data_IF_152300342261
#
_entry.id   IF_152300342261
#
_cell.length_a   1.000
_cell.length_b   1.000
_cell.length_c   1.000
_cell.angle_alpha   90.00
_cell.angle_beta   90.00
_cell.angle_gamma   90.00
#
_symmetry.space_group_name_H-M   'P 1'
#
loop_
_entity.id
_entity.type
_entity.pdbx_description
1 polymer ?
#
# COMPACT_ATOMS: atom_id res chain seq x y z
N UNK A 1 -14.24 -11.69 -21.49
CA UNK A 1 -14.58 -10.57 -21.04
C UNK A 1 -13.75 -9.37 -21.66
N UNK A 2 -13.81 -8.60 -22.04
CA UNK A 2 -12.88 -7.56 -22.06
C UNK A 2 -13.01 -6.75 -20.83
N UNK A 3 -11.80 -6.16 -19.52
CA UNK A 3 -11.49 -5.94 -18.40
C UNK A 3 -11.63 -4.60 -18.77
N UNK A 4 -12.31 -3.47 -18.35
CA UNK A 4 -12.50 -2.31 -18.50
C UNK A 4 -11.22 -1.42 -17.96
N UNK A 5 -10.70 -0.88 -18.68
CA UNK A 5 -9.28 -0.04 -18.09
C UNK A 5 -10.33 1.05 -17.58
N UNK A 6 -10.02 1.24 -16.01
CA UNK A 6 -9.89 2.31 -14.89
C UNK A 6 -9.96 3.64 -15.68
N UNK A 7 -10.86 4.43 -15.49
CA UNK A 7 -10.80 5.81 -16.31
C UNK A 7 -9.57 6.71 -15.85
N UNK A 8 -9.37 7.62 -16.71
CA UNK A 8 -7.88 8.28 -16.47
C UNK A 8 -8.30 9.60 -16.31
N UNK A 9 -7.99 9.93 -15.00
CA UNK A 9 -7.83 11.54 -15.10
C UNK A 9 -6.34 12.39 -14.82
N UNK A 10 -6.02 12.91 -15.99
CA UNK A 10 -4.10 13.68 -15.77
C UNK A 10 -5.18 15.01 -14.43
N UNK A 11 -3.63 15.62 -14.08
CA UNK A 11 -3.63 16.54 -13.36
C UNK A 11 -2.25 17.47 -14.63
N UNK A 12 -2.56 18.81 -14.88
CA UNK A 12 -1.39 19.34 -15.77
C UNK A 12 -1.61 21.04 -15.25
N UNK A 13 -0.57 20.99 -15.39
CA UNK A 13 -0.33 23.12 -15.11
C UNK A 13 1.47 23.20 -15.39
N UNK A 14 1.41 24.23 -14.87
CA UNK A 14 3.30 24.71 -15.10
C UNK A 14 3.54 24.48 -13.27
N UNK A 15 4.73 24.73 -13.31
CA UNK A 15 5.56 24.37 -12.16
C UNK A 15 5.10 25.14 -11.21
N UNK A 16 5.03 24.82 -9.72
CA UNK A 16 4.57 25.57 -8.86
C UNK A 16 3.12 26.44 -8.78
N UNK A 17 2.12 25.90 -9.37
CA UNK A 17 0.51 26.06 -9.15
C UNK A 17 -0.30 25.54 -8.29
N UNK A 18 0.35 24.45 -7.52
CA UNK A 18 0.47 23.56 -6.67
C UNK A 18 -0.33 22.38 -6.84
N UNK A 19 -0.33 21.43 -7.86
CA UNK A 19 -0.50 20.49 -8.14
C UNK A 19 -0.23 19.63 -7.35
N UNK A 20 0.48 19.20 -7.08
CA UNK A 20 0.87 18.68 -5.62
C UNK A 20 -0.03 18.88 -4.51
N UNK A 21 0.19 19.98 -3.93
CA UNK A 21 -0.94 20.14 -2.81
C UNK A 21 -2.26 19.49 -3.12
N UNK A 22 -2.66 19.59 -4.50
CA UNK A 22 -4.44 19.40 -4.44
C UNK A 22 -4.35 18.00 -4.94
N UNK A 23 -3.69 17.19 -5.36
CA UNK A 23 -3.34 15.88 -5.62
C UNK A 23 -3.44 14.93 -4.17
N UNK A 24 -2.23 15.56 -3.07
CA UNK A 24 -2.56 14.80 -1.80
C UNK A 24 -3.71 15.48 -1.30
N UNK A 25 -4.19 16.35 -1.60
CA UNK A 25 -5.69 16.60 -0.66
C UNK A 25 -6.56 15.91 -1.38
N UNK A 26 -7.14 15.26 -2.41
CA UNK A 26 -7.73 14.50 -3.47
C UNK A 26 -7.44 13.24 -2.64
N UNK A 27 -6.25 13.06 -2.60
CA UNK A 27 -5.29 11.27 -2.05
C UNK A 27 -6.01 11.26 -0.31
N UNK A 28 -5.83 12.47 0.82
CA UNK A 28 -6.18 12.39 1.86
C UNK A 28 -7.46 12.49 2.23
N UNK A 29 -8.26 12.85 1.82
CA UNK A 29 -10.21 12.80 1.63
C UNK A 29 -10.51 11.61 1.86
N UNK A 30 -9.79 9.98 1.68
CA UNK A 30 -9.99 8.83 2.18
C UNK A 30 -8.84 8.45 3.25
N UNK A 31 -9.41 7.46 4.21
CA UNK A 31 -8.14 6.67 4.38
C UNK A 31 -7.62 6.22 3.56
N UNK A 32 -6.39 6.29 3.87
CA UNK A 32 -4.57 5.28 3.48
C UNK A 32 -4.16 6.56 2.23
N UNK A 33 -2.62 6.08 2.63
CA UNK A 33 -1.93 7.47 1.92
C UNK A 33 -1.75 8.40 1.66
N UNK A 34 -1.05 9.00 2.64
CA UNK A 34 -0.64 10.24 3.05
C UNK A 34 0.81 10.82 1.87
N UNK A 35 0.86 11.98 1.03
CA UNK A 35 2.40 12.13 0.34
C UNK A 35 2.23 13.54 0.17
N UNK A 36 3.23 14.33 -0.01
CA UNK A 36 3.30 15.97 -0.35
C UNK A 36 5.33 15.64 -0.34
N UNK A 37 5.16 15.97 -1.99
CA UNK A 37 5.46 16.99 -2.55
C UNK A 37 6.36 17.57 -4.20
N UNK A 38 6.01 17.65 -5.07
CA UNK A 38 6.43 17.71 -6.03
C UNK A 38 7.57 18.29 -6.70
N UNK A 39 8.56 17.69 -7.14
CA UNK A 39 9.81 18.31 -7.93
C UNK A 39 10.98 17.44 -8.26
N UNK A 40 10.79 17.43 -9.70
CA UNK A 40 11.74 16.06 -10.22
C UNK A 40 11.36 14.71 -10.70
N UNK A 41 10.35 14.59 -11.19
CA UNK A 41 10.35 12.72 -11.44
C UNK A 41 9.94 12.77 -13.06
N UNK A 42 10.82 11.48 -13.77
CA UNK A 42 10.84 12.26 -15.45
C UNK A 42 9.95 10.91 -16.13
N UNK A 43 8.79 10.72 -15.12
CA UNK A 43 7.88 9.96 -14.94
C UNK A 43 6.56 9.97 -14.85
N UNK A 44 5.55 9.52 -15.54
CA UNK A 44 4.11 10.03 -15.21
C UNK A 44 3.47 9.09 -14.13
N UNK A 45 3.68 9.83 -12.64
CA UNK A 45 2.90 9.05 -11.57
C UNK A 45 1.20 8.98 -11.63
N UNK A 46 1.20 7.57 -11.30
CA UNK A 46 -0.48 7.42 -11.50
C UNK A 46 -0.81 6.85 -10.23
N UNK A 47 -1.79 7.71 -9.58
CA UNK A 47 -2.34 6.76 -8.11
C UNK A 47 -4.13 6.60 -8.66
N UNK A 48 -4.29 5.64 -7.53
CA UNK A 48 -5.48 4.87 -7.84
C UNK A 48 -6.18 5.98 -6.74
N UNK A 49 -7.35 6.64 -7.37
CA UNK A 49 -8.33 7.37 -6.40
C UNK A 49 -9.88 7.38 -6.56
N UNK A 50 -10.71 6.89 -5.29
CA UNK A 50 -11.90 6.93 -5.42
C UNK A 50 -12.39 8.08 -4.89
N UNK A 51 -13.58 8.92 -5.16
CA UNK A 51 -13.98 10.07 -4.96
C UNK A 51 -15.12 9.51 -5.27
N UNK A 52 -16.55 10.23 -4.01
CA UNK A 52 -18.09 10.15 -4.24
C UNK A 52 -18.89 8.78 -4.80
N UNK A 53 -17.89 7.52 -4.35
CA UNK A 53 -17.64 5.85 -4.95
C UNK A 53 -17.53 5.74 -6.56
N UNK A 54 -16.84 6.84 -7.19
CA UNK A 54 -16.37 6.87 -8.85
C UNK A 54 -14.74 6.18 -8.30
N UNK A 55 -14.15 5.31 -9.37
CA UNK A 55 -13.08 5.01 -8.95
C UNK A 55 -12.39 5.36 -10.63
N UNK A 56 -10.87 5.66 -10.29
CA UNK A 56 -10.30 6.71 -11.64
C UNK A 56 -8.88 6.38 -11.17
N UNK A 57 -7.79 6.76 -12.48
CA UNK A 57 -6.21 6.50 -11.84
C UNK A 57 -5.96 8.22 -12.26
N UNK A 58 -5.43 8.48 -11.47
CA UNK A 58 -5.35 10.33 -11.34
C UNK A 58 -3.73 9.97 -11.28
N UNK A 59 -3.30 11.05 -12.52
CA UNK A 59 -2.19 10.67 -13.03
C UNK A 59 -1.39 12.26 -12.93
N UNK A 60 -0.58 12.39 -12.51
CA UNK A 60 0.70 13.41 -12.74
C UNK A 60 1.22 13.88 -13.66
N UNK A 61 1.47 14.60 -14.48
CA UNK A 61 2.01 15.10 -15.51
C UNK A 61 3.33 15.57 -14.96
N UNK A 62 3.69 15.75 -13.77
CA UNK A 62 4.86 16.67 -13.52
C UNK A 62 4.09 18.37 -14.11
N UNK A 63 5.46 18.97 -13.33
CA UNK A 63 5.58 20.51 -13.78
C UNK A 63 6.21 20.34 -15.38
N UNK A 64 5.31 20.21 -16.60
CA UNK A 64 6.06 20.22 -17.95
C UNK A 64 5.57 21.13 -18.29
N UNK A 65 6.72 22.11 -18.98
CA UNK A 65 6.35 23.58 -19.58
C UNK A 65 6.52 23.18 -21.48
N UNK A 66 5.50 23.99 -21.67
CA UNK A 66 5.48 23.11 -23.33
C UNK A 66 6.08 23.90 -24.64
N UNK A 67 7.31 24.87 -23.57
CA UNK A 67 7.83 26.26 -24.36
C UNK A 67 9.75 25.53 -24.90
N UNK A 68 9.98 24.67 -23.70
CA UNK A 68 11.50 24.48 -23.64
C UNK A 68 11.99 24.33 -24.87
N UNK A 69 12.93 24.74 -25.69
CA UNK A 69 13.76 24.53 -27.13
C UNK A 69 13.95 23.15 -27.27
N UNK A 70 14.14 22.47 -28.25
CA UNK A 70 14.44 21.34 -28.74
C UNK A 70 16.12 20.96 -28.97
N UNK A 71 16.57 21.17 -27.64
CA UNK A 71 18.09 21.35 -27.73
C UNK A 71 18.39 19.51 -26.65
N UNK A 72 17.28 19.57 -25.81
CA UNK A 72 17.03 18.27 -24.70
C UNK A 72 16.30 17.33 -25.46
N UNK A 73 16.99 15.90 -25.85
CA UNK A 73 16.14 15.33 -26.70
C UNK A 73 15.08 14.25 -25.09
N UNK A 74 15.77 14.31 -23.72
CA UNK A 74 14.94 13.76 -22.38
C UNK A 74 13.65 14.19 -22.15
N UNK A 75 13.97 16.07 -22.61
CA UNK A 75 12.69 16.92 -22.89
C UNK A 75 11.83 16.23 -23.73
N UNK A 76 11.88 16.10 -25.01
CA UNK A 76 10.67 15.66 -25.64
C UNK A 76 10.39 14.40 -25.69
N UNK A 77 10.69 13.57 -25.08
CA UNK A 77 10.47 11.90 -24.70
C UNK A 77 8.80 12.71 -23.69
N UNK A 78 9.44 13.32 -22.60
CA UNK A 78 8.52 13.49 -21.29
C UNK A 78 7.40 14.26 -21.70
N UNK A 79 7.66 15.46 -23.13
CA UNK A 79 6.19 15.84 -23.56
C UNK A 79 5.05 14.83 -24.50
N UNK A 80 6.27 14.11 -25.02
CA UNK A 80 5.16 13.55 -25.61
C UNK A 80 4.75 12.18 -24.36
N UNK A 81 5.24 11.45 -23.73
CA UNK A 81 4.32 11.14 -23.00
C UNK A 81 2.95 11.80 -21.87
N UNK A 82 3.53 13.13 -21.83
CA UNK A 82 2.06 13.56 -21.33
C UNK A 82 1.09 14.10 -22.38
N UNK A 83 1.89 14.31 -23.05
CA UNK A 83 0.87 14.15 -24.66
C UNK A 83 -0.16 13.00 -24.67
N UNK A 84 -0.01 12.05 -24.78
CA UNK A 84 -0.06 10.96 -24.94
C UNK A 84 -0.84 10.84 -24.05
N UNK A 85 -1.27 11.01 -22.72
CA UNK A 85 -2.17 11.00 -21.05
C UNK A 85 -2.69 11.71 -21.63
N UNK A 86 -2.87 13.00 -21.86
CA UNK A 86 -4.05 13.87 -21.68
C UNK A 86 -4.87 13.52 -23.14
N UNK A 87 -4.17 12.93 -24.37
CA UNK A 87 -5.23 12.44 -25.26
C UNK A 87 -5.85 11.15 -24.61
N UNK A 88 -5.74 10.04 -23.78
CA UNK A 88 -6.35 8.90 -23.56
C UNK A 88 -6.86 8.99 -22.27
N UNK A 89 -6.73 10.51 -21.39
CA UNK A 89 -7.23 10.87 -20.15
C UNK A 89 -8.65 10.84 -20.34
N UNK A 90 -9.82 10.10 -19.58
CA UNK A 90 -11.54 10.82 -19.67
C UNK A 90 -11.59 12.46 -19.40
N UNK A 91 -11.04 12.96 -18.50
CA UNK A 91 -10.84 14.18 -17.82
C UNK A 91 -9.44 14.51 -17.35
N UNK A 92 -9.23 15.73 -17.54
CA UNK A 92 -8.40 16.78 -17.49
C UNK A 92 -8.64 18.06 -16.39
N UNK A 93 -7.42 18.04 -15.11
CA UNK A 93 -7.45 19.26 -14.72
C UNK A 93 -6.24 19.86 -14.62
N UNK A 94 -6.86 21.01 -15.62
CA UNK A 94 -5.95 21.81 -15.34
C UNK A 94 -5.80 22.58 -14.38
N UNK A 95 -4.19 22.57 -13.58
CA UNK A 95 -4.05 23.76 -12.70
C UNK A 95 -3.43 24.80 -12.62
N UNK A 96 -4.20 26.36 -12.45
CA UNK A 96 -3.72 27.59 -12.28
C UNK A 96 -3.24 28.61 -11.29
N UNK A 97 -2.24 29.38 -11.12
CA UNK A 97 -2.36 29.80 -9.49
C UNK A 97 -3.12 31.23 -9.95
N UNK A 98 -4.02 31.57 -8.62
CA UNK A 98 -4.99 32.64 -8.72
C UNK A 98 -4.27 33.41 -7.84
N UNK A 99 -3.03 33.62 -7.53
CA UNK A 99 -2.00 34.58 -6.76
C UNK A 99 -1.51 35.16 -7.60
N UNK A 100 -0.61 34.45 -8.53
CA UNK A 100 -0.15 34.99 -9.41
C UNK A 100 -0.57 35.28 -10.60
N UNK A 101 -1.38 34.98 -10.78
CA UNK A 101 -1.90 35.71 -12.47
C UNK A 101 -1.95 34.61 -13.47
N UNK A 102 -2.47 34.87 -14.24
CA UNK A 102 -2.32 33.93 -15.91
C UNK A 102 -1.00 34.61 -16.58
N UNK A 103 0.04 33.71 -16.56
CA UNK A 103 0.86 33.36 -17.05
C UNK A 103 1.32 32.87 -18.62
N UNK A 104 2.48 32.87 -19.00
CA UNK A 104 2.44 32.88 -21.00
C UNK A 104 2.35 31.34 -20.74
N UNK A 105 2.92 30.67 -19.99
CA UNK A 105 2.78 29.23 -20.04
C UNK A 105 1.28 28.35 -19.18
N UNK A 106 0.36 28.79 -18.85
CA UNK A 106 -0.40 28.84 -18.79
C UNK A 106 -1.98 29.00 -19.96
N UNK A 107 -1.83 30.19 -20.79
CA UNK A 107 -1.99 30.38 -22.18
C UNK A 107 -1.27 29.00 -23.12
N UNK A 108 -0.42 28.71 -23.27
CA UNK A 108 0.08 27.82 -24.00
C UNK A 108 0.08 26.34 -23.63
N UNK A 109 -0.91 26.10 -22.87
CA UNK A 109 -1.37 24.92 -22.14
C UNK A 109 -2.68 25.32 -22.27
N UNK A 110 -3.37 25.95 -22.14
CA UNK A 110 -4.38 26.14 -22.60
C UNK A 110 -5.01 26.01 -24.07
N UNK A 111 -4.28 26.88 -25.06
CA UNK A 111 -4.42 26.37 -25.81
C UNK A 111 -3.98 24.87 -26.96
N UNK A 112 -3.02 24.40 -26.09
CA UNK A 112 -3.08 23.34 -26.46
C UNK A 112 -3.93 21.91 -26.35
N UNK A 113 -4.66 22.16 -25.15
CA UNK A 113 -5.98 21.72 -24.16
C UNK A 113 -6.83 21.68 -25.15
N UNK A 114 -7.53 23.00 -26.35
CA UNK A 114 -8.23 23.17 -26.99
C UNK A 114 -8.89 22.35 -27.79
N UNK A 115 -8.71 21.28 -28.34
CA UNK A 115 -9.13 20.54 -28.54
C UNK A 115 -9.90 19.38 -27.83
N UNK A 116 -9.57 19.48 -26.54
CA UNK A 116 -10.10 18.81 -25.48
C UNK A 116 -10.64 19.28 -24.55
N UNK A 117 -10.97 20.71 -24.90
CA UNK A 117 -12.15 21.48 -23.64
C UNK A 117 -13.05 20.82 -23.54
N UNK A 118 -13.77 19.76 -23.86
CA UNK A 118 -15.28 19.02 -23.18
C UNK A 118 -14.94 17.98 -22.14
N UNK A 119 -13.34 17.59 -22.08
CA UNK A 119 -13.38 16.91 -20.71
C UNK A 119 -11.98 17.82 -19.94
N UNK A 120 -11.88 19.04 -20.07
CA UNK A 120 -11.57 20.13 -19.11
C UNK A 120 -11.79 20.58 -17.83
N UNK A 121 -11.00 20.35 -16.86
CA UNK A 121 -11.42 21.01 -16.10
C UNK A 121 -10.16 22.12 -15.52
N UNK A 122 -10.83 23.75 -15.36
CA UNK A 122 -9.73 24.43 -15.17
C UNK A 122 -9.96 24.81 -13.26
N UNK A 123 -9.09 24.64 -12.55
CA UNK A 123 -8.80 24.66 -10.91
C UNK A 123 -7.51 25.62 -10.98
N UNK A 124 -8.52 26.61 -10.72
CA UNK A 124 -7.82 28.13 -10.27
C UNK A 124 -7.36 28.39 -8.63
N UNK A 125 -5.59 27.93 -8.81
CA UNK A 125 -5.51 27.79 -7.27
C UNK A 125 -5.23 28.38 -6.30
N UNK A 126 -4.74 28.33 -5.24
CA UNK A 126 -4.05 29.16 -4.20
C UNK A 126 -5.11 30.83 -4.01
N UNK A 127 -6.29 30.11 -3.62
CA UNK A 127 -7.83 31.39 -3.89
C UNK A 127 -8.33 31.53 -2.22
N UNK A 128 -7.49 31.56 -1.53
CA UNK A 128 -7.49 31.64 -0.16
C UNK A 128 -8.70 32.18 0.66
N UNK A 129 -8.75 33.70 -0.04
CA UNK A 129 -9.10 34.88 0.81
C UNK A 129 -10.30 35.34 -0.62
N UNK A 130 -11.86 35.24 0.27
CA UNK A 130 -13.08 35.07 -0.40
C UNK A 130 -12.92 36.92 -0.93
N UNK A 131 -12.03 37.76 -0.90
CA UNK A 131 -12.01 39.56 -1.81
C UNK A 131 -11.90 39.29 -2.87
N UNK A 132 -11.19 38.14 -3.97
CA UNK A 132 -10.86 37.96 -5.02
C UNK A 132 -11.42 37.69 -6.03
N UNK A 133 -13.07 37.53 -5.80
CA UNK A 133 -13.76 37.13 -7.10
C UNK A 133 -13.39 38.38 -8.55
N UNK A 134 -13.40 39.29 -7.92
CA UNK A 134 -12.60 39.80 -9.45
C UNK A 134 -12.09 39.52 -10.51
N UNK A 135 -10.88 38.42 -9.78
CA UNK A 135 -9.56 38.49 -10.21
C UNK A 135 -10.09 37.17 -11.19
N UNK A 136 -11.07 36.06 -10.84
CA UNK A 136 -11.80 34.73 -11.51
C UNK A 136 -11.80 35.41 -13.01
N UNK A 137 -12.05 36.89 -13.77
CA UNK A 137 -12.16 37.58 -14.95
C UNK A 137 -11.19 37.14 -15.65
N UNK A 138 -10.16 37.17 -15.42
CA UNK A 138 -8.80 36.95 -16.19
C UNK A 138 -8.59 35.35 -16.83
N UNK A 139 -9.04 34.46 -15.60
CA UNK A 139 -9.25 33.00 -16.45
C UNK A 139 -10.22 32.63 -17.18
N UNK A 140 -11.24 33.45 -17.05
CA UNK A 140 -12.35 33.20 -17.78
C UNK A 140 -12.17 32.98 -19.46
N UNK A 141 -10.65 33.94 -19.29
CA UNK A 141 -9.99 33.86 -21.03
C UNK A 141 -9.41 33.26 -21.63
N UNK A 142 -9.69 31.63 -20.81
CA UNK A 142 -8.94 30.47 -21.15
C UNK A 142 -9.89 29.55 -21.72
N UNK A 143 -11.10 30.08 -21.90
CA UNK A 143 -12.67 29.82 -22.82
C UNK A 143 -13.01 28.20 -22.10
N UNK A 144 -12.85 27.84 -21.28
CA UNK A 144 -13.06 26.57 -19.97
C UNK A 144 -14.39 26.94 -19.48
N UNK A 145 -15.05 26.30 -19.89
CA UNK A 145 -16.59 25.86 -19.36
C UNK A 145 -16.86 25.89 -17.85
N UNK A 146 -15.83 24.51 -17.59
CA UNK A 146 -15.73 24.34 -15.82
C UNK A 146 -14.69 25.19 -15.34
N UNK A 147 -14.84 26.18 -14.33
CA UNK A 147 -14.11 26.79 -13.98
C UNK A 147 -13.96 26.82 -12.17
N UNK A 148 -13.12 26.32 -11.31
CA UNK A 148 -13.28 26.08 -9.86
C UNK A 148 -11.72 27.30 -9.57
N UNK A 149 -12.67 27.69 -8.80
CA UNK A 149 -11.74 28.51 -7.79
C UNK A 149 -11.48 27.66 -6.34
N UNK A 150 -10.23 27.10 -6.09
CA UNK A 150 -9.70 26.20 -5.00
C UNK A 150 -8.43 26.83 -4.19
N UNK A 151 -8.28 26.24 -2.86
CA UNK A 151 -7.77 26.53 -2.01
C UNK A 151 -6.78 24.87 -1.95
N UNK A 152 -5.76 24.19 -2.36
CA UNK A 152 -5.76 23.06 -2.38
C UNK A 152 -4.53 22.93 -0.88
N UNK A 153 -4.65 23.77 -0.06
CA UNK A 153 -3.81 24.03 1.12
C UNK A 153 -4.85 24.09 2.00
N UNK A 154 -5.88 24.69 2.01
CA UNK A 154 -7.37 25.20 3.33
C UNK A 154 -8.34 24.03 2.87
N UNK A 155 -8.75 23.65 1.13
CA UNK A 155 -9.62 22.55 1.08
C UNK A 155 -10.69 23.29 0.59
N UNK A 156 -11.23 24.82 0.47
CA UNK A 156 -11.85 25.56 -0.27
C UNK A 156 -12.73 25.28 -1.59
N UNK A 157 -13.44 24.82 -2.54
CA UNK A 157 -13.97 24.59 -3.63
C UNK A 157 -13.10 23.11 -3.72
N UNK A 158 -12.69 22.29 -3.63
CA UNK A 158 -11.92 21.07 -4.27
C UNK A 158 -13.01 20.18 -4.13
N UNK A 159 -13.81 19.91 -3.04
CA UNK A 159 -15.13 19.18 -2.98
C UNK A 159 -16.52 19.42 -4.09
N UNK A 160 -16.34 20.53 -4.30
CA UNK A 160 -17.45 21.25 -5.50
C UNK A 160 -16.73 20.33 -6.95
N UNK A 161 -15.22 20.75 -7.11
CA UNK A 161 -14.54 20.18 -8.09
C UNK A 161 -14.27 18.96 -8.57
N UNK A 162 -14.13 18.39 -7.48
CA UNK A 162 -14.30 16.72 -7.13
C UNK A 162 -15.44 16.13 -7.64
N UNK A 163 -17.01 17.00 -7.55
CA UNK A 163 -17.73 16.13 -7.57
C UNK A 163 -18.37 16.43 -9.02
N UNK A 164 -17.94 17.57 -9.39
CA UNK A 164 -18.23 17.59 -11.18
C UNK A 164 -17.09 16.82 -11.96
N UNK A 165 -15.84 17.08 -11.47
CA UNK A 165 -15.14 16.05 -12.17
C UNK A 165 -15.16 14.43 -12.10
N UNK A 166 -16.03 13.85 -10.85
CA UNK A 166 -16.70 12.58 -11.19
C UNK A 166 -17.79 12.47 -11.85
N UNK A 167 -18.86 13.40 -12.36
CA UNK A 167 -19.72 13.46 -13.22
C UNK A 167 -19.59 13.02 -14.11
N UNK A 168 -20.22 12.14 -15.03
CA UNK A 168 -20.04 11.06 -15.85
C UNK A 168 -18.72 10.34 -15.93
N UNK A 169 -17.88 10.18 -14.90
CA UNK A 169 -17.31 9.11 -14.22
C UNK A 169 -18.36 7.54 -14.23
N UNK A 170 -17.54 6.74 -14.60
CA UNK A 170 -18.04 5.38 -14.05
C UNK A 170 -18.25 5.10 -12.96
N UNK A 171 -18.82 4.69 -12.15
CA UNK A 171 -19.44 4.54 -10.33
C UNK A 171 -18.46 2.83 -10.36
N UNK A 172 -16.93 2.84 -10.51
CA UNK A 172 -16.23 1.69 -9.95
C UNK A 172 -16.18 1.57 -9.08
N UNK A 173 -17.07 -0.03 -8.83
CA UNK A 173 -17.28 -0.88 -7.37
C UNK A 173 -15.79 -0.57 -7.41
N UNK A 174 -15.40 -0.75 -5.09
CA UNK A 174 -14.25 -0.65 -4.90
C UNK A 174 -13.18 -1.83 -4.91
N UNK A 175 -13.67 -3.21 -5.75
CA UNK A 175 -13.07 -4.10 -6.70
C UNK A 175 -11.98 -3.65 -7.66
N UNK A 176 -12.07 -2.56 -8.50
CA UNK A 176 -11.12 -2.39 -9.04
C UNK A 176 -9.92 -1.66 -9.30
N UNK A 177 -9.95 -1.47 -8.14
CA UNK A 177 -8.51 -1.26 -7.90
C UNK A 177 -7.61 -2.37 -7.69
N UNK A 178 -6.50 -2.37 -8.63
CA UNK A 178 -5.76 -2.99 -7.78
C UNK A 178 -4.74 -2.85 -6.68
N UNK A 179 -5.37 -3.71 -5.71
CA UNK A 179 -4.69 -3.24 -4.30
C UNK A 179 -2.94 -2.83 -4.10
N UNK A 180 -3.12 -1.52 -3.81
CA UNK A 180 -1.64 -1.42 -2.82
C UNK A 180 -1.49 -1.98 -1.94
N UNK A 181 -0.10 -3.25 -2.23
CA UNK A 181 0.37 -4.04 -1.31
C UNK A 181 0.81 -3.46 -0.21
N UNK A 182 1.03 -2.75 0.56
CA UNK A 182 2.13 -2.25 1.96
C UNK A 182 2.84 -3.11 2.13
N UNK A 183 4.20 -3.66 2.03
CA UNK A 183 4.81 -4.43 2.17
C UNK A 183 6.55 -3.51 3.14
N UNK A 184 7.05 -4.30 3.96
CA UNK A 184 7.73 -3.90 4.49
C UNK A 184 9.29 -5.25 4.90
N UNK A 185 10.34 -4.84 4.90
CA UNK A 185 11.76 -6.06 5.20
C UNK A 185 11.97 -5.31 6.22
N UNK A 186 12.57 -6.94 7.35
CA UNK A 186 12.59 -6.37 9.00
C UNK A 186 13.98 -8.02 8.57
N UNK A 187 14.59 -7.68 9.63
CA UNK A 187 15.78 -8.72 9.75
C UNK A 187 17.45 -8.22 10.87
N UNK A 188 18.27 -9.06 10.82
CA UNK A 188 19.32 -8.89 11.22
C UNK A 188 20.04 -8.13 9.66
N UNK A 189 21.46 -7.34 10.90
CA UNK A 189 22.29 -6.22 10.00
C UNK A 189 22.73 -7.44 8.54
N UNK A 190 23.55 -7.67 7.63
CA UNK A 190 23.91 -8.02 7.01
C UNK A 190 23.09 -9.60 6.32
N UNK A 191 21.63 -9.61 6.64
CA UNK A 191 20.60 -11.12 6.25
C UNK A 191 20.48 -10.65 4.59
N UNK A 192 20.77 -9.59 3.89
CA UNK A 192 20.96 -9.33 2.76
C UNK A 192 19.80 -8.69 2.49
N UNK A 193 19.08 -7.74 3.04
CA UNK A 193 17.47 -6.84 2.86
C UNK A 193 17.75 -5.47 2.09
N UNK A 194 18.75 -4.83 1.66
CA UNK A 194 19.58 -4.18 0.61
C UNK A 194 19.39 -4.95 -0.93
N UNK A 195 20.10 -6.17 -1.11
CA UNK A 195 20.42 -6.52 -1.71
C UNK A 195 18.96 -7.26 -2.56
N UNK A 196 17.85 -7.65 -1.34
CA UNK A 196 16.61 -7.97 -1.94
C UNK A 196 15.90 -6.61 -2.57
N UNK A 197 16.19 -5.94 -1.98
CA UNK A 197 15.55 -4.21 -2.67
C UNK A 197 16.07 -4.00 -3.69
N UNK A 198 16.74 -3.98 -4.17
CA UNK A 198 17.68 -3.96 -4.72
C UNK A 198 17.25 -4.79 -6.71
N UNK A 199 17.71 -5.83 -6.11
CA UNK A 199 17.00 -7.08 -7.36
C UNK A 199 15.34 -7.00 -7.47
N UNK A 200 14.80 -6.55 -6.29
CA UNK A 200 13.48 -6.08 -6.45
C UNK A 200 13.03 -5.15 -7.41
N UNK A 201 13.77 -4.27 -7.60
CA UNK A 201 13.88 -3.05 -8.38
C UNK A 201 14.63 -3.07 -9.73
N UNK A 202 15.16 -3.47 -9.62
CA UNK A 202 16.23 -4.17 -10.61
C UNK A 202 15.31 -5.79 -12.01
N UNK A 203 14.57 -5.96 -11.10
CA UNK A 203 13.65 -6.65 -12.07
C UNK A 203 12.88 -5.84 -13.02
N UNK A 204 12.82 -6.05 -14.54
CA UNK A 204 12.62 -5.65 -15.33
C UNK A 204 10.86 -5.17 -15.65
N UNK A 205 10.39 -5.48 -14.73
CA UNK A 205 8.82 -4.74 -14.64
C UNK A 205 8.40 -4.08 -13.37
N UNK A 206 9.44 -3.44 -12.63
CA UNK A 206 9.12 -2.95 -11.62
C UNK A 206 9.44 -1.05 -11.76
N UNK A 207 8.41 -0.40 -12.20
CA UNK A 207 8.47 1.30 -12.43
C UNK A 207 8.48 1.74 -10.95
N UNK A 208 9.22 2.24 -10.86
CA UNK A 208 9.88 2.82 -9.46
C UNK A 208 9.55 4.39 -9.31
N UNK A 209 8.58 4.59 -8.28
CA UNK A 209 7.92 6.08 -8.26
C UNK A 209 8.44 6.23 -6.57
N UNK A 210 9.39 7.44 -7.33
CA UNK A 210 10.17 7.98 -5.53
C UNK A 210 8.67 8.89 -5.33
N UNK A 211 8.39 8.78 -3.74
CA UNK A 211 7.80 10.07 -3.36
C UNK A 211 8.15 10.33 -2.22
N UNK A 212 8.72 11.45 -1.71
CA UNK A 212 9.46 12.15 -0.55
C UNK A 212 8.40 13.19 0.12
N UNK A 213 8.27 13.47 1.17
CA UNK A 213 8.01 14.07 2.24
C UNK A 213 6.97 14.01 2.99
N UNK A 214 6.59 13.01 4.17
CA UNK A 214 5.77 12.96 5.13
C UNK A 214 6.50 12.90 6.55
N UNK A 215 6.25 13.31 7.67
CA UNK A 215 6.84 13.83 8.81
C UNK A 215 8.29 12.72 9.16
N UNK A 216 9.37 13.82 8.60
CA UNK A 216 10.93 13.78 8.83
C UNK A 216 11.40 12.70 8.73
N UNK A 217 10.92 11.46 8.74
CA UNK A 217 11.76 10.07 8.56
C UNK A 217 11.15 8.78 7.50
N UNK A 218 10.47 8.87 6.79
CA UNK A 218 10.15 7.84 5.75
C UNK A 218 9.61 8.09 4.49
N UNK A 219 10.62 7.45 3.21
CA UNK A 219 10.53 7.24 2.12
C UNK A 219 9.78 6.20 2.14
N UNK A 220 8.88 6.19 0.77
CA UNK A 220 7.97 5.25 0.10
C UNK A 220 8.47 4.78 -0.88
N UNK A 221 8.71 3.64 -1.50
CA UNK A 221 9.18 3.25 -2.82
C UNK A 221 8.14 2.41 -3.14
N UNK A 222 7.43 2.70 -4.77
CA UNK A 222 6.00 1.81 -5.61
C UNK A 222 6.29 0.92 -6.78
N UNK A 223 6.15 0.21 -6.67
CA UNK A 223 6.50 -0.02 -7.88
C UNK A 223 5.01 -1.46 -8.25
N UNK A 224 5.17 -1.75 -9.72
CA UNK A 224 3.85 -2.77 -10.22
C UNK A 224 4.91 -4.29 -10.36
N UNK A 225 4.04 -4.96 -10.25
CA UNK A 225 4.21 -6.60 -10.60
C UNK A 225 3.16 -7.44 -11.01
N UNK A 226 3.47 -7.97 -11.89
CA UNK A 226 1.97 -8.83 -12.52
C UNK A 226 0.76 -8.13 -12.37
N UNK A 227 0.33 -6.50 -12.96
CA UNK A 227 -0.92 -6.22 -13.07
C UNK A 227 -1.28 -5.87 -11.24
N UNK A 228 -0.11 -6.18 -10.25
CA UNK A 228 -0.83 -5.59 -8.67
C UNK A 228 0.65 -4.37 -8.07
N UNK A 229 -0.23 -3.28 -7.62
CA UNK A 229 0.68 -2.19 -6.69
C UNK A 229 0.99 -2.46 -5.64
N UNK A 230 2.63 -2.44 -5.12
CA UNK A 230 3.17 -2.46 -3.95
C UNK A 230 3.74 -1.62 -3.93
N UNK A 231 3.76 -1.42 -2.69
CA UNK A 231 4.62 -0.15 -1.46
C UNK A 231 5.30 -0.57 -0.70
N UNK A 232 6.40 -0.49 -1.02
CA UNK A 232 8.15 -0.38 0.24
C UNK A 232 7.63 0.67 1.13
N UNK A 233 7.26 0.39 2.47
CA UNK A 233 7.22 1.46 3.81
C UNK A 233 9.04 1.31 4.13
N UNK A 234 9.40 2.32 4.18
CA UNK A 234 10.38 3.07 5.12
C UNK A 234 11.63 2.72 4.42
N UNK A 235 11.32 3.26 3.41
CA UNK A 235 12.71 3.12 2.52
C UNK A 235 14.25 4.32 2.65
N UNK A 236 13.89 5.12 3.20
CA UNK A 236 14.94 6.70 3.63
C UNK A 236 16.14 6.33 3.20
N UNK A 237 16.64 5.49 3.67
CA UNK A 237 18.31 4.74 3.44
C UNK A 237 18.50 4.56 1.87
N UNK A 238 17.53 3.84 1.25
CA UNK A 238 17.65 3.90 -0.25
C UNK A 238 18.21 4.58 -1.21
N UNK A 239 17.71 6.08 -0.69
CA UNK A 239 17.63 6.78 -2.01
C UNK A 239 19.29 7.65 -1.85
N UNK A 240 19.84 7.88 -0.74
CA UNK A 240 21.39 8.72 -0.90
C UNK A 240 22.37 7.51 -1.17
N UNK A 241 22.08 6.25 -1.81
CA UNK A 241 23.29 5.62 -2.32
C UNK A 241 22.80 5.17 -3.85
N UNK A 242 22.08 5.45 -4.69
CA UNK A 242 21.55 5.01 -6.19
C UNK A 242 22.81 5.45 -6.97
N UNK A 243 23.26 6.45 -6.02
CA UNK A 243 24.98 7.40 -7.11
C UNK A 243 26.35 6.21 -6.22
N UNK A 244 26.43 6.10 -5.46
CA UNK A 244 27.69 5.00 -4.64
C UNK A 244 27.16 4.24 -3.74
N UNK A 245 28.71 3.13 -4.56
CA UNK A 245 27.91 1.63 -3.92
C UNK A 245 28.90 1.14 -2.52
N UNK A 246 28.48 1.84 -1.82
CA UNK A 246 28.75 1.49 -0.23
C UNK A 246 27.45 0.80 0.58
N UNK A 247 26.89 -0.12 1.04
CA UNK A 247 26.33 -0.50 1.45
C UNK A 247 25.85 -0.37 2.99
N UNK A 248 25.47 1.01 3.81
CA UNK A 248 25.47 1.14 4.96
C UNK A 248 23.83 0.59 5.51
N UNK A 249 24.21 -0.10 6.91
CA UNK A 249 22.93 -1.16 7.36
C UNK A 249 21.60 0.24 7.31
N UNK A 250 20.75 -0.41 7.70
CA UNK A 250 19.06 0.09 7.57
C UNK A 250 19.20 0.36 8.77
N UNK A 251 20.28 1.18 9.80
CA UNK A 251 19.80 1.34 11.12
C UNK A 251 18.42 1.46 12.03
N UNK A 252 17.80 1.07 12.65
CA UNK A 252 17.92 1.33 13.92
C UNK A 252 16.64 1.18 14.51
N UNK A 253 16.41 0.45 15.59
CA UNK A 253 15.72 -0.49 16.34
C UNK A 253 14.18 0.73 17.13
N UNK A 254 14.29 1.88 16.46
CA UNK A 254 13.54 2.95 17.20
C UNK A 254 12.48 3.18 15.68
N UNK A 255 12.72 2.34 14.67
CA UNK A 255 12.17 2.87 13.64
C UNK A 255 10.68 1.54 12.94
N UNK A 256 11.21 0.57 13.99
CA UNK A 256 10.69 -0.84 13.33
C UNK A 256 9.03 -0.92 14.00
N UNK A 257 8.49 -0.59 14.88
CA UNK A 257 7.57 -0.58 14.74
C UNK A 257 6.52 0.26 14.39
N UNK A 258 6.70 1.36 14.00
CA UNK A 258 5.97 2.29 13.00
C UNK A 258 5.86 1.31 11.80
N UNK A 259 7.13 0.89 10.98
CA UNK A 259 7.25 0.45 10.03
C UNK A 259 6.47 -0.78 9.72
N UNK A 260 6.15 -1.95 10.94
CA UNK A 260 5.79 -2.70 10.87
C UNK A 260 3.84 -2.45 10.91
N UNK A 261 4.13 -1.75 11.59
CA UNK A 261 1.95 -0.89 11.67
C UNK A 261 1.12 -0.82 10.76
N UNK A 262 2.52 0.42 9.86
CA UNK A 262 2.00 0.70 8.50
C UNK A 262 1.99 -0.10 7.41
N UNK A 263 2.21 -1.46 7.70
CA UNK A 263 2.28 -2.43 6.65
C UNK A 263 1.01 -3.09 6.64
N UNK A 264 0.93 -3.33 5.52
CA UNK A 264 -0.53 -5.04 5.32
C UNK A 264 0.47 -6.44 5.51
N UNK A 265 1.61 -6.85 5.40
CA UNK A 265 2.43 -7.41 5.18
C UNK A 265 3.91 -7.53 5.44
N UNK A 266 4.30 -7.73 6.76
CA UNK A 266 6.14 -8.21 6.84
C UNK A 266 7.09 -9.01 6.21
N UNK A 267 7.85 -8.95 5.63
CA UNK A 267 8.88 -9.66 5.26
C UNK A 267 10.07 -9.76 6.11
N UNK A 268 10.35 -10.91 6.90
CA UNK A 268 11.64 -11.14 7.67
C UNK A 268 12.58 -12.07 7.01
N UNK A 269 13.13 -11.36 7.21
CA UNK A 269 14.78 -11.87 6.18
C UNK A 269 15.83 -12.88 7.03
N UNK A 270 15.76 -13.70 6.75
CA UNK A 270 16.88 -14.57 7.79
C UNK A 270 17.49 -15.37 6.64
N UNK A 271 19.31 -15.08 7.16
CA UNK A 271 20.43 -15.63 6.51
C UNK A 271 20.49 -16.99 6.82
N UNK A 272 20.42 -17.84 5.60
CA UNK A 272 20.43 -19.84 5.61
C UNK A 272 21.75 -19.76 6.36
N UNK A 273 22.98 -19.02 5.73
CA UNK A 273 23.92 -19.79 6.04
C UNK A 273 24.15 -19.69 8.34
N UNK A 274 23.64 -18.72 8.65
CA UNK A 274 23.71 -18.36 10.13
C UNK A 274 22.38 -19.19 10.94
N UNK A 275 21.20 -19.60 10.15
CA UNK A 275 20.11 -20.08 11.03
C UNK A 275 19.30 -18.76 11.58
N UNK A 276 18.76 -19.11 12.53
CA UNK A 276 17.50 -18.07 13.63
C UNK A 276 18.78 -17.63 14.55
N UNK A 277 19.05 -16.40 14.42
CA UNK A 277 19.50 -16.01 15.94
C UNK A 277 18.88 -15.19 16.79
N UNK A 278 19.37 -14.78 18.05
CA UNK A 278 18.19 -14.08 18.98
C UNK A 278 17.87 -12.94 18.44
N UNK A 279 18.49 -11.77 17.72
CA UNK A 279 17.85 -11.04 16.96
C UNK A 279 17.04 -11.51 16.26
N UNK A 280 16.75 -12.32 15.37
CA UNK A 280 15.95 -12.75 14.15
C UNK A 280 14.43 -13.47 14.91
N UNK A 281 14.87 -14.09 15.99
CA UNK A 281 13.60 -14.27 17.11
C UNK A 281 12.98 -13.20 17.48
N UNK A 282 13.59 -12.07 17.86
CA UNK A 282 12.94 -10.94 18.11
C UNK A 282 12.26 -10.36 17.32
N UNK A 283 12.80 -10.25 15.97
CA UNK A 283 12.11 -9.61 15.11
C UNK A 283 11.10 -9.96 14.85
N UNK A 284 10.72 -11.50 14.38
CA UNK A 284 9.64 -12.29 14.23
C UNK A 284 8.71 -12.07 15.41
N UNK A 285 9.10 -12.23 16.59
CA UNK A 285 8.09 -11.75 17.99
C UNK A 285 7.33 -10.70 17.70
N UNK A 286 8.22 -9.75 17.32
CA UNK A 286 7.52 -7.78 16.87
C UNK A 286 6.41 -8.03 16.20
N UNK A 287 6.55 -8.47 15.14
CA UNK A 287 5.56 -9.00 14.09
C UNK A 287 4.55 -9.63 14.54
N UNK A 288 4.39 -10.84 15.40
CA UNK A 288 3.81 -11.32 15.78
C UNK A 288 2.83 -10.53 17.08
N UNK A 289 3.45 -9.66 17.50
CA UNK A 289 2.99 -8.99 18.89
C UNK A 289 2.40 -7.65 18.48
N UNK A 290 2.63 -7.30 17.20
CA UNK A 290 1.71 -6.47 16.47
C UNK A 290 0.41 -6.83 15.51
N UNK A 291 0.33 -7.99 15.57
CA UNK A 291 -0.79 -8.82 14.78
C UNK A 291 -0.70 -8.59 13.10
N UNK A 292 0.32 -8.31 12.77
CA UNK A 292 0.63 -7.99 11.00
C UNK A 292 0.96 -9.60 10.42
N UNK A 293 0.52 -9.65 9.04
CA UNK A 293 0.70 -11.17 8.29
C UNK A 293 2.30 -10.41 8.00
N UNK A 294 3.01 -11.98 7.56
CA UNK A 294 4.15 -12.13 7.72
C UNK A 294 4.46 -13.49 6.91
N UNK A 295 5.51 -12.98 6.23
CA UNK A 295 6.50 -14.19 5.66
C UNK A 295 7.77 -14.21 6.10
N UNK A 296 8.80 -15.55 5.83
CA UNK A 296 10.07 -15.16 5.96
C UNK A 296 10.68 -15.61 4.66
N UNK A 297 11.82 -14.39 4.30
CA UNK A 297 12.53 -15.13 3.45
C UNK A 297 13.99 -15.23 3.25
N UNK A 298 14.16 -16.82 3.31
CA UNK A 298 15.21 -17.65 3.94
C UNK A 298 16.25 -17.17 2.90
N UNK A 299 17.47 -15.93 2.63
CA UNK A 299 18.06 -15.71 1.49
C UNK A 299 19.49 -16.40 1.52
N UNK A 300 20.31 -16.13 0.58
CA UNK A 300 21.35 -16.67 0.46
C UNK A 300 21.23 -18.20 0.51
N UNK A 301 20.40 -18.76 0.18
CA UNK A 301 19.66 -19.82 -0.38
C UNK A 301 20.95 -20.95 -1.08
N UNK A 302 21.23 -19.82 -2.17
CA UNK A 302 22.57 -20.40 -3.00
C UNK A 302 23.72 -21.12 -2.34
N UNK A 303 23.94 -20.57 -1.01
CA UNK A 303 25.25 -20.98 -0.58
C UNK A 303 24.95 -22.11 0.28
N UNK A 304 23.63 -22.58 0.27
CA UNK A 304 23.77 -23.66 1.17
C UNK A 304 22.68 -25.18 0.05
N UNK A 305 23.17 -24.68 -1.37
CA UNK A 305 22.71 -25.59 -2.71
C UNK A 305 23.63 -27.17 -2.56
N UNK A 306 25.18 -27.09 -2.05
CA UNK A 306 26.04 -28.35 -1.97
C UNK A 306 25.72 -28.97 -0.47
N UNK A 307 24.89 -28.32 0.26
CA UNK A 307 25.06 -29.06 1.16
C UNK A 307 23.69 -30.10 1.33
N UNK A 308 23.61 -31.08 2.74
CA UNK A 308 23.09 -32.45 2.11
C UNK A 308 21.43 -31.83 2.83
N UNK A 309 21.45 -30.18 3.74
CA UNK A 309 20.71 -29.41 4.28
C UNK A 309 19.26 -29.28 3.01
N UNK A 310 18.21 -30.18 2.89
CA UNK A 310 16.98 -29.45 2.38
C UNK A 310 16.27 -28.71 2.74
N UNK A 311 15.25 -28.11 2.02
CA UNK A 311 14.54 -26.72 2.40
C UNK A 311 13.77 -27.41 3.45
N UNK A 312 13.03 -28.54 3.46
CA UNK A 312 12.22 -29.20 4.52
C UNK A 312 12.97 -29.55 5.94
N UNK A 313 14.32 -30.14 5.76
CA UNK A 313 14.98 -30.31 7.10
C UNK A 313 15.23 -28.38 7.61
N UNK A 314 15.45 -27.59 7.08
CA UNK A 314 15.87 -26.13 7.06
C UNK A 314 14.25 -25.79 8.23
N UNK A 315 13.24 -25.98 7.32
CA UNK A 315 11.94 -25.53 7.96
C UNK A 315 12.21 -26.32 9.07
N UNK A 316 12.28 -27.46 9.56
CA UNK A 316 11.92 -28.25 10.38
C UNK A 316 12.78 -27.20 11.66
N UNK A 317 14.09 -27.33 11.42
CA UNK A 317 14.93 -26.43 12.54
C UNK A 317 14.15 -25.31 12.95
N UNK A 318 13.86 -24.30 11.65
CA UNK A 318 13.32 -22.95 12.31
C UNK A 318 12.04 -23.15 13.33
N UNK A 319 11.56 -24.13 12.72
CA UNK A 319 9.83 -24.26 13.62
C UNK A 319 10.26 -25.24 14.78
N UNK A 320 11.14 -26.13 15.19
CA UNK A 320 11.68 -26.56 16.53
C UNK A 320 11.97 -25.42 16.89
N UNK A 321 12.42 -24.38 16.79
CA UNK A 321 13.61 -22.66 17.18
C UNK A 321 12.04 -22.56 18.04
N UNK A 322 11.11 -21.95 17.21
CA UNK A 322 10.05 -21.05 17.11
C UNK A 322 8.89 -21.88 16.50
N UNK A 323 7.86 -22.56 17.24
CA UNK A 323 6.96 -23.36 16.58
C UNK A 323 5.94 -22.44 15.84
N UNK A 324 5.18 -21.33 16.42
CA UNK A 324 4.35 -20.18 15.73
C UNK A 324 4.98 -20.63 14.66
N UNK A 325 6.00 -20.37 13.82
CA UNK A 325 6.58 -20.28 12.33
C UNK A 325 5.98 -21.25 11.76
N UNK A 326 5.40 -22.26 12.01
CA UNK A 326 4.82 -23.63 11.36
C UNK A 326 3.32 -23.08 10.56
N UNK A 327 2.88 -21.77 11.21
CA UNK A 327 1.83 -20.78 10.23
C UNK A 327 2.11 -19.61 9.51
N UNK A 328 3.34 -19.60 9.08
CA UNK A 328 4.15 -18.46 7.85
C UNK A 328 4.89 -19.20 7.26
N UNK A 329 4.53 -18.65 5.67
CA UNK A 329 5.24 -19.05 4.61
C UNK A 329 6.42 -18.71 4.91
N UNK A 330 7.31 -19.81 4.49
CA UNK A 330 9.18 -19.38 4.13
C UNK A 330 9.38 -19.83 2.59
N UNK A 331 10.27 -18.88 2.45
CA UNK A 331 10.24 -18.73 0.70
C UNK A 331 11.59 -18.88 0.79
N UNK A 332 12.45 -19.18 -0.17
CA UNK A 332 14.25 -19.56 0.42
C UNK A 332 14.23 -19.43 -1.25
N UNK A 333 15.86 -18.09 -1.50
CA UNK A 333 15.99 -17.41 -2.68
C UNK A 333 17.29 -16.99 -2.77
N UNK A 334 17.71 -15.80 -3.08
CA UNK A 334 18.71 -15.64 -3.42
C UNK A 334 18.67 -13.83 -3.73
N UNK A 335 18.92 -12.94 -3.21
CA UNK A 335 19.00 -11.89 -3.52
C UNK A 335 20.09 -11.19 -4.67
N UNK A 336 21.38 -12.42 -3.97
CA UNK A 336 21.99 -11.76 -5.37
C UNK A 336 21.81 -12.73 -6.68
N UNK A 337 21.30 -13.93 -6.51
CA UNK A 337 21.22 -14.87 -8.01
C UNK A 337 19.42 -14.37 -8.49
N UNK A 338 19.01 -13.54 -7.77
CA UNK A 338 17.71 -12.43 -7.94
C UNK A 338 16.64 -13.96 -7.92
N UNK A 339 17.13 -14.99 -7.68
CA UNK A 339 16.23 -16.44 -7.26
C UNK A 339 15.26 -16.45 -6.12
N UNK A 340 14.07 -16.92 -6.57
CA UNK A 340 12.32 -17.12 -5.55
C UNK A 340 12.10 -15.47 -5.40
N UNK A 341 12.28 -14.10 -5.63
CA UNK A 341 11.79 -13.12 -5.67
C UNK A 341 10.09 -13.24 -5.89
N UNK A 342 9.83 -13.32 -7.07
CA UNK A 342 8.97 -13.70 -7.90
C UNK A 342 7.78 -14.09 -6.75
N UNK A 343 8.07 -15.50 -6.30
CA UNK A 343 7.10 -16.17 -4.88
C UNK A 343 6.90 -15.00 -4.08
N UNK A 344 7.70 -14.02 -4.10
CA UNK A 344 6.91 -13.10 -2.88
C UNK A 344 5.96 -12.04 -3.37
N UNK A 345 6.28 -11.45 -4.75
CA UNK A 345 5.01 -10.91 -5.60
C UNK A 345 3.52 -11.74 -5.66
N UNK A 346 3.55 -13.70 -5.39
CA UNK A 346 2.65 -14.02 -5.58
C UNK A 346 1.61 -14.50 -4.32
N UNK A 347 2.31 -14.73 -2.97
CA UNK A 347 2.05 -14.85 -2.11
C UNK A 347 1.42 -13.28 -1.50
N UNK A 348 2.29 -12.82 -1.10
CA UNK A 348 1.62 -11.37 -0.48
C UNK A 348 0.28 -11.22 -0.87
N UNK A 349 -0.16 -10.66 -1.86
CA UNK A 349 -1.54 -10.71 -1.96
C UNK A 349 -2.45 -12.24 -1.66
N UNK A 350 -2.25 -13.35 -1.60
CA UNK A 350 -2.80 -14.70 -1.41
C UNK A 350 -3.45 -14.25 0.21
N UNK A 351 -2.16 -14.15 0.61
CA UNK A 351 -1.99 -14.07 2.34
C UNK A 351 -3.06 -12.67 2.61
N UNK A 352 -2.87 -11.28 2.03
CA UNK A 352 -3.87 -10.16 2.32
C UNK A 352 -5.15 -10.86 1.96
N UNK A 353 -5.46 -11.18 1.02
CA UNK A 353 -6.79 -11.51 0.39
C UNK A 353 -7.89 -12.40 1.25
N UNK A 354 -6.84 -13.62 1.70
CA UNK A 354 -7.51 -14.40 2.99
C UNK A 354 -6.96 -13.55 4.06
N UNK A 355 -6.49 -12.75 4.76
CA UNK A 355 -6.71 -12.29 5.88
C UNK A 355 -7.92 -11.62 5.56
N UNK A 356 -8.09 -10.61 5.08
CA UNK A 356 -9.54 -9.71 4.81
C UNK A 356 -10.69 -10.89 4.55
N UNK A 357 -10.65 -12.10 4.35
CA UNK A 357 -11.96 -12.49 3.97
C UNK A 357 -12.63 -12.78 5.46
N UNK A 358 -13.57 -12.22 5.28
CA UNK A 358 -15.29 -12.56 6.29
C UNK A 358 -15.78 -14.00 6.58
N UNK A 359 -16.09 -14.51 7.33
CA UNK A 359 -16.65 -15.90 7.93
C UNK A 359 -18.04 -15.38 8.09
N UNK A 360 -19.11 -15.89 7.75
CA UNK A 360 -20.24 -16.14 8.12
C UNK A 360 -20.35 -16.54 9.48
N UNK A 361 -21.14 -15.75 10.47
CA UNK A 361 -21.45 -16.09 11.74
C UNK A 361 -22.19 -17.21 12.31
N UNK A 362 -23.09 -17.65 10.52
CA UNK A 362 -24.02 -19.10 10.73
C UNK A 362 -22.64 -20.46 10.40
N UNK A 363 -21.49 -20.28 9.74
CA UNK A 363 -20.35 -20.78 9.95
C UNK A 363 -19.37 -21.21 10.62
N UNK A 364 -19.13 -20.15 11.23
CA UNK A 364 -18.31 -20.06 12.45
C UNK A 364 -19.15 -20.61 13.95
N UNK A 365 -20.09 -20.85 13.95
CA UNK A 365 -20.75 -20.99 14.87
C UNK A 365 -20.99 -22.39 14.82
N UNK A 366 -21.71 -23.29 14.08
CA UNK A 366 -21.55 -24.68 13.34
C UNK A 366 -20.07 -25.18 14.03
N UNK A 367 -18.70 -24.34 13.45
CA UNK A 367 -17.39 -25.25 13.62
C UNK A 367 -17.15 -25.26 15.19
N UNK A 368 -17.36 -23.52 15.74
CA UNK A 368 -17.13 -23.51 17.00
C UNK A 368 -17.99 -24.63 18.03
N UNK A 369 -19.06 -25.14 17.63
CA UNK A 369 -19.93 -25.77 18.53
C UNK A 369 -18.81 -27.05 18.38
N UNK A 370 -19.11 -27.79 17.00
CA UNK A 370 -18.11 -28.82 16.83
C UNK A 370 -16.82 -28.81 17.30
N UNK A 371 -15.83 -27.99 17.20
CA UNK A 371 -14.43 -28.36 18.19
C UNK A 371 -14.83 -28.06 19.50
N UNK A 372 -15.37 -27.45 20.06
CA UNK A 372 -15.58 -27.48 21.75
C UNK A 372 -16.15 -28.83 21.84
N UNK A 373 -17.72 -29.69 21.49
CA UNK A 373 -18.13 -30.50 21.85
C UNK A 373 -17.21 -31.78 21.74
N UNK A 374 -16.16 -31.80 20.99
CA UNK A 374 -15.17 -33.24 21.06
C UNK A 374 -14.40 -32.89 21.29
N UNK A 375 -13.56 -31.63 22.00
CA UNK A 375 -12.63 -31.44 23.47
C UNK A 375 -13.34 -30.45 24.25
N UNK A 376 -14.10 -30.77 24.64
CA UNK A 376 -14.82 -29.52 26.19
C UNK A 376 -13.78 -29.00 27.21
N UNK A 377 -13.62 -27.50 27.25
CA UNK A 377 -12.68 -26.66 28.37
C UNK A 377 -13.10 -27.81 29.89
N UNK A 378 -11.96 -27.92 30.52
CA UNK A 378 -12.12 -28.68 31.89
C UNK A 378 -13.06 -27.70 32.68
N UNK A 379 -14.09 -28.29 33.11
CA UNK A 379 -15.49 -28.01 34.09
C UNK A 379 -14.16 -27.45 35.54
N UNK A 380 -14.79 -26.34 35.81
CA UNK A 380 -14.27 -25.58 37.26
C UNK A 380 -15.35 -26.10 38.04
N UNK A 381 -15.63 -26.76 39.42
CA UNK A 381 -16.73 -26.78 40.27
C UNK A 381 -17.46 -27.20 39.88
N UNK A 382 -17.65 -28.28 38.90
CA UNK A 382 -18.96 -28.74 38.40
C UNK A 382 -19.86 -28.09 37.34
N UNK A 383 -19.10 -27.28 36.57
CA UNK A 383 -19.79 -25.79 35.84
C UNK A 383 -19.49 -25.83 34.72
N UNK A 384 -19.97 -26.42 33.69
CA UNK A 384 -19.55 -26.60 32.12
C UNK A 384 -19.56 -25.29 31.37
N UNK A 385 -18.59 -25.12 30.74
CA UNK A 385 -18.44 -23.53 30.02
C UNK A 385 -19.62 -24.05 28.23
N UNK A 386 -20.73 -23.07 28.71
CA UNK A 386 -21.49 -23.42 27.68
C UNK A 386 -21.22 -21.71 27.14
N UNK A 387 -20.77 -22.13 25.48
CA UNK A 387 -20.55 -21.23 24.51
C UNK A 387 -22.18 -21.11 23.82
N UNK A 388 -22.31 -19.74 23.59
CA UNK A 388 -23.89 -18.81 23.27
C UNK A 388 -24.15 -19.15 21.85
N UNK A 389 -22.68 -18.14 21.31
CA UNK A 389 -21.87 -17.73 19.75
C UNK A 389 -20.55 -17.15 19.91
N UNK A 390 -20.65 -17.17 18.49
CA UNK A 390 -19.24 -17.04 18.02
C UNK A 390 -19.45 -16.13 16.37
N UNK A 391 -18.40 -15.14 16.94
CA UNK A 391 -18.91 -14.02 15.86
C UNK A 391 -17.33 -13.56 15.18
N UNK A 392 -16.72 -13.29 14.06
CA UNK A 392 -15.71 -11.98 13.73
C UNK A 392 -15.95 -10.95 13.61
N UNK A 393 -15.07 -10.30 14.51
CA UNK A 393 -15.10 -8.66 14.75
C UNK A 393 -14.32 -7.84 13.80
N UNK A 394 -13.59 -8.72 13.41
CA UNK A 394 -12.70 -8.01 12.58
C UNK A 394 -11.95 -8.91 11.46
N UNK A 395 -11.84 -8.58 10.60
CA UNK A 395 -11.33 -9.39 9.19
C UNK A 395 -9.55 -9.31 9.04
N UNK A 396 -9.22 -8.13 9.48
CA UNK A 396 -7.84 -7.78 9.66
C UNK A 396 -7.05 -6.84 10.69
N UNK A 397 -6.62 -8.11 11.45
CA UNK A 397 -6.18 -8.96 11.59
C UNK A 397 -7.60 -9.97 11.96
N UNK A 398 -8.03 -11.33 11.45
CA UNK A 398 -8.67 -12.44 11.56
C UNK A 398 -9.00 -12.18 13.34
N UNK A 399 -9.95 -12.03 13.63
CA UNK A 399 -10.52 -11.91 15.05
C UNK A 399 -11.57 -12.07 15.39
N UNK A 400 -11.84 -13.63 16.28
CA UNK A 400 -12.70 -14.36 16.70
C UNK A 400 -13.07 -14.28 18.13
N UNK A 401 -14.35 -13.52 18.24
CA UNK A 401 -14.91 -13.40 19.39
C UNK A 401 -15.71 -14.66 19.96
N UNK A 402 -15.84 -15.42 21.01
CA UNK A 402 -16.39 -16.78 21.32
C UNK A 402 -17.15 -16.12 22.77
N UNK A 403 -18.40 -16.13 22.91
CA UNK A 403 -19.19 -15.72 24.14
C UNK A 403 -19.90 -16.79 24.72
N UNK A 404 -19.40 -17.01 26.17
CA UNK A 404 -19.28 -18.10 27.05
C UNK A 404 -19.98 -18.04 28.10
N UNK A 405 -20.74 -18.75 28.92
CA UNK A 405 -21.40 -18.44 30.35
C UNK A 405 -20.23 -18.48 31.44
N UNK A 406 -18.80 -19.13 31.50
CA UNK A 406 -17.54 -18.39 32.27
C UNK A 406 -16.51 -18.49 31.47
N UNK A 407 -15.99 -17.35 31.46
CA UNK A 407 -15.06 -16.74 30.91
C UNK A 407 -13.46 -17.67 31.90
N UNK A 408 -13.90 -17.20 33.05
CA UNK A 408 -12.91 -17.66 33.82
C UNK A 408 -12.04 -19.08 34.28
N UNK A 409 -13.23 -19.98 33.09
CA UNK A 409 -12.59 -21.36 32.77
C UNK A 409 -11.76 -21.39 31.83
N UNK A 410 -11.97 -20.34 30.87
CA UNK A 410 -10.88 -21.07 29.69
C UNK A 410 -9.51 -20.68 29.96
N UNK A 411 -8.91 -21.37 29.85
CA UNK A 411 -7.22 -21.43 29.88
C UNK A 411 -6.83 -20.68 28.82
N UNK A 412 -5.45 -20.10 28.66
CA UNK A 412 -4.81 -19.53 27.68
C UNK A 412 -4.70 -20.81 27.02
N UNK A 413 -4.16 -21.92 26.90
CA UNK A 413 -3.91 -23.26 26.70
C UNK A 413 -5.24 -23.41 25.71
N UNK A 414 -6.10 -23.90 26.08
CA UNK A 414 -7.22 -23.87 25.52
C UNK A 414 -7.72 -22.56 24.53
N UNK A 415 -7.34 -21.52 24.64
CA UNK A 415 -7.68 -20.36 23.74
C UNK A 415 -6.36 -20.69 22.52
N UNK A 416 -5.37 -20.88 22.75
CA UNK A 416 -4.38 -21.59 22.00
C UNK A 416 -5.13 -22.76 20.83
N UNK A 417 -5.58 -23.72 21.56
CA UNK A 417 -6.17 -24.38 20.92
C UNK A 417 -6.88 -24.17 20.12
N UNK A 418 -7.84 -23.65 20.24
CA UNK A 418 -9.08 -23.04 19.27
C UNK A 418 -8.99 -22.35 18.64
N UNK A 419 -7.57 -21.39 18.66
CA UNK A 419 -6.94 -20.23 17.56
C UNK A 419 -6.20 -21.65 16.29
N UNK A 420 -5.56 -22.88 17.04
CA UNK A 420 -5.32 -23.55 16.22
C UNK A 420 -6.22 -24.44 15.40
N UNK A 421 -7.13 -24.57 16.05
CA UNK A 421 -8.40 -25.51 14.73
C UNK A 421 -8.93 -24.40 13.97
N UNK A 422 -9.01 -23.17 14.10
CA UNK A 422 -9.76 -21.90 13.36
C UNK A 422 -9.04 -21.92 11.74
N UNK A 423 -7.21 -21.91 12.69
CA UNK A 423 -6.25 -22.04 11.38
C UNK A 423 -6.31 -22.63 10.60
N UNK A 424 -6.59 -24.02 10.94
CA UNK A 424 -6.52 -25.39 10.46
C UNK A 424 -7.53 -25.69 9.33
N UNK A 425 -8.49 -24.93 9.87
CA UNK A 425 -10.09 -25.22 9.16
C UNK A 425 -10.66 -24.66 8.18
N UNK A 426 -10.16 -23.02 8.60
CA UNK A 426 -9.93 -21.81 7.38
C UNK A 426 -9.23 -21.43 7.10
N UNK A 427 -7.78 -22.02 6.83
CA UNK A 427 -6.88 -21.98 6.02
C UNK A 427 -5.95 -20.60 6.36
N UNK A 428 -5.98 -20.05 7.22
CA UNK A 428 -5.03 -18.48 7.89
C UNK A 428 -3.52 -18.90 7.83
N UNK A 429 -3.03 -19.77 6.40
CA UNK A 429 -1.78 -19.32 6.47
C UNK A 429 -0.71 -17.91 6.34
N UNK A 430 0.24 -17.57 6.64
CA UNK A 430 0.67 -16.56 6.89
C UNK A 430 -0.24 -14.80 7.56
N UNK A 431 -1.19 -15.08 7.92
CA UNK A 431 -2.06 -14.55 8.71
C UNK A 431 -2.16 -14.75 10.73
N UNK A 432 -1.49 -13.68 11.07
CA UNK A 432 -2.20 -13.69 12.40
C UNK A 432 -3.96 -13.80 12.93
N UNK A 433 -3.71 -14.61 13.80
CA UNK A 433 -5.38 -15.12 14.36
C UNK A 433 -5.50 -14.84 15.72
N UNK A 434 -6.86 -14.21 16.23
CA UNK A 434 -6.71 -13.56 17.75
C UNK A 434 -8.34 -14.47 17.49
N UNK A 435 -8.24 -15.18 18.97
CA UNK A 435 -9.23 -15.91 19.44
C UNK A 435 -9.20 -15.12 20.89
N UNK A 436 -10.56 -14.45 20.69
CA UNK A 436 -10.95 -13.79 22.71
C UNK A 436 -12.25 -14.40 22.80
N UNK A 437 -12.03 -15.22 23.90
CA UNK A 437 -13.54 -15.42 24.75
C UNK A 437 -13.78 -14.55 25.03
N UNK A 438 -15.35 -14.15 25.79
CA UNK A 438 -15.57 -13.03 26.65
C UNK A 438 -17.02 -13.67 27.22
N UNK A 439 -17.36 -13.08 28.60
CA UNK A 439 -18.63 -13.55 29.49
C UNK A 439 -19.82 -13.46 28.50
N UNK A 440 -20.46 -13.95 28.23
CA UNK A 440 -21.78 -13.64 27.76
C UNK A 440 -22.66 -13.18 29.05
N UNK A 441 -23.69 -11.85 28.16
CA UNK A 441 -24.20 -10.80 29.72
C UNK A 441 -25.52 -11.17 29.79
#
# INVERSE_FOLDING_TARGET
MSISKLEEVVIVGRPNVGKSTLINRILKKKKTITLNEPGVTRDLVSFPVTVNGHTFMLIDSGGVSMQKKETDLIQVEVVEKVKMAIKNATKVIMVVDGHNGLQTEDRDMAKFLRPYQDKVILAVNKMDNKQRHDQLSEFLKLGFKELFPISSVQGHGVEVMLKTLTDGLAKGSRKELEAVYNISFLGCPNVGKSSLLNAIVEEDKVIVSDVEGTTRDSVSVYFRHNKQTFCLIDTAGIRKKFRNAEAIEFYSVVRTNKTIEESDLVIVVIDANKGMSHQDKRNVQAVIDAKKNMILFINKWDLMEDSDVKEKGFTKLLVSDMPVLQYYPMLYGSAKKAKGLSDIFKIVPEIIERANTRISTSHLNQFVEQVIKRNPPTAKYGKDVKVFYATQAESSPPTFVIFVNHRENITNTYVRFVEKRIRQYFGYSGCPVVVQFRKHR
#
